data_IF_670493107065
#
_entry.id   IF_670493107065
#
_cell.length_a   1.000
_cell.length_b   1.000
_cell.length_c   1.000
_cell.angle_alpha   90.00
_cell.angle_beta   90.00
_cell.angle_gamma   90.00
#
_symmetry.space_group_name_H-M   'P 1'
#
loop_
_entity.id
_entity.type
_entity.pdbx_description
1 polymer ?
#
# COMPACT_ATOMS: atom_id res chain seq x y z
N UNK A 1 19.49 5.97 0.62
CA UNK A 1 17.70 5.71 0.29
C UNK A 1 16.87 5.38 1.50
N UNK A 2 15.84 6.75 2.12
CA UNK A 2 15.35 5.92 3.45
C UNK A 2 14.53 5.12 3.59
N UNK A 3 14.10 4.38 3.98
CA UNK A 3 12.91 3.25 3.86
C UNK A 3 11.88 3.85 4.97
N UNK A 4 12.26 4.82 5.64
CA UNK A 4 11.17 5.54 6.35
C UNK A 4 9.42 5.71 5.54
N UNK A 5 9.61 5.84 4.66
CA UNK A 5 8.25 6.22 4.11
C UNK A 5 7.34 3.98 4.71
N UNK A 6 8.09 3.32 4.39
CA UNK A 6 7.11 1.96 4.77
C UNK A 6 7.25 1.91 6.20
N UNK A 7 7.69 2.78 6.74
CA UNK A 7 7.24 2.31 8.84
C UNK A 7 6.33 2.59 9.59
N UNK A 8 5.32 2.94 7.92
CA UNK A 8 3.81 2.94 8.28
C UNK A 8 2.76 1.56 8.37
N UNK A 9 2.13 1.15 9.09
CA UNK A 9 1.34 -0.31 8.73
C UNK A 9 0.97 0.13 7.59
N UNK A 10 -0.54 1.31 7.30
CA UNK A 10 -1.04 1.29 5.88
C UNK A 10 -0.45 1.97 4.79
N UNK A 11 0.83 2.23 4.79
CA UNK A 11 1.67 2.35 3.73
C UNK A 11 2.49 1.59 3.46
N UNK A 12 2.18 0.06 4.37
CA UNK A 12 3.25 -0.71 3.90
C UNK A 12 2.38 -2.04 3.48
N UNK A 13 1.00 -2.09 4.07
CA UNK A 13 -0.25 -2.81 3.50
C UNK A 13 -0.99 -2.28 2.27
N UNK A 14 -0.69 -0.94 1.87
CA UNK A 14 -1.26 -0.77 0.59
C UNK A 14 -0.56 -1.27 -0.73
N UNK A 15 1.42 -0.80 -0.43
CA UNK A 15 2.12 -1.13 -1.27
C UNK A 15 2.12 -2.52 -1.39
N UNK A 16 2.09 -3.73 -0.20
CA UNK A 16 1.65 -5.31 -0.42
C UNK A 16 0.74 -5.41 -1.36
N UNK A 17 -0.27 -4.81 -1.29
CA UNK A 17 -1.10 -5.23 -2.13
C UNK A 17 -1.49 -4.93 -3.55
N UNK A 18 -0.77 -3.87 -3.45
CA UNK A 18 -0.14 -3.33 -5.39
C UNK A 18 1.19 -4.42 -6.42
N UNK A 19 1.95 -4.56 -5.10
CA UNK A 19 3.24 -5.56 -5.12
C UNK A 19 2.51 -7.31 -5.62
N UNK A 20 1.63 -7.73 -4.66
CA UNK A 20 0.98 -8.89 -5.24
C UNK A 20 -0.16 -9.08 -6.25
N UNK A 21 -0.57 -7.67 -6.66
CA UNK A 21 -1.58 -7.38 -8.13
C UNK A 21 -0.33 -7.74 -9.20
N UNK A 22 -1.10 -8.16 -10.61
CA UNK A 22 -0.21 -8.02 -11.69
C UNK A 22 -0.76 -6.94 -12.43
N UNK A 23 -1.84 -6.70 -11.98
CA UNK A 23 -2.63 -5.68 -12.50
C UNK A 23 -2.39 -4.39 -11.84
N UNK A 24 -3.11 -3.45 -12.61
CA UNK A 24 -3.50 -1.99 -11.94
C UNK A 24 -4.87 -2.26 -10.82
N UNK A 25 -4.84 -1.74 -9.98
CA UNK A 25 -5.42 -2.14 -8.34
C UNK A 25 -6.64 -0.50 -8.24
N UNK A 26 -8.08 -0.54 -8.34
CA UNK A 26 -8.82 0.51 -8.55
C UNK A 26 -8.67 0.75 -6.84
N UNK A 27 -8.80 2.27 -6.99
CA UNK A 27 -8.94 2.70 -5.70
C UNK A 27 -9.90 1.86 -4.02
N UNK A 28 -11.19 1.92 -4.86
CA UNK A 28 -12.31 1.43 -3.86
C UNK A 28 -11.80 0.10 -3.66
N UNK A 29 -11.28 -0.54 -4.19
CA UNK A 29 -10.67 -2.21 -4.31
C UNK A 29 -9.15 -2.43 -3.21
N UNK A 30 -8.34 -1.35 -3.57
CA UNK A 30 -7.09 -1.32 -2.52
C UNK A 30 -7.50 -0.71 -1.13
N UNK A 31 -8.55 0.24 -1.10
CA UNK A 31 -9.14 0.83 0.24
C UNK A 31 -9.34 -0.62 1.35
N UNK A 32 -10.34 -1.49 0.41
CA UNK A 32 -11.11 -2.97 1.12
C UNK A 32 -9.82 -4.10 1.38
N UNK A 33 -8.87 -3.72 0.22
CA UNK A 33 -7.79 -4.98 1.05
C UNK A 33 -6.78 -4.00 1.98
N UNK A 34 -6.86 -2.87 2.30
CA UNK A 34 -5.89 -2.12 3.10
C UNK A 34 -6.52 -1.88 4.80
N UNK A 35 -8.37 -2.35 4.44
CA UNK A 35 -8.91 -2.60 5.95
C UNK A 35 -8.50 -4.46 6.01
N UNK A 36 -8.35 -4.98 5.60
CA UNK A 36 -8.73 -6.59 5.75
C UNK A 36 -6.85 -6.90 6.49
N UNK A 37 -5.96 -5.94 5.73
CA UNK A 37 -4.88 -6.31 6.03
C UNK A 37 -4.60 -5.83 7.00
N UNK A 38 -5.15 -4.60 7.65
CA UNK A 38 -5.00 -3.73 9.14
C UNK A 38 -5.61 -4.53 10.40
N UNK A 39 -7.09 -4.95 9.91
CA UNK A 39 -7.67 -6.07 10.97
C UNK A 39 -7.42 -7.03 11.25
N UNK A 40 -6.62 -7.76 10.51
CA UNK A 40 -5.78 -9.43 10.70
C UNK A 40 -5.30 -8.97 11.39
N UNK A 41 -4.22 -7.94 11.53
CA UNK A 41 -3.29 -7.67 12.82
C UNK A 41 -3.56 -6.80 13.94
N UNK A 42 -5.38 -6.55 14.22
CA UNK A 42 -5.69 -6.48 15.07
C UNK A 42 -6.04 -7.25 16.28
N UNK A 43 -5.58 -7.27 17.57
CA UNK A 43 -5.92 -8.61 18.75
C UNK A 43 -7.08 -8.00 18.84
N UNK A 44 -7.49 -7.07 18.66
CA UNK A 44 -9.14 -6.52 19.61
C UNK A 44 -10.10 -5.71 18.38
N UNK A 45 -10.95 -6.03 18.52
CA UNK A 45 -12.31 -5.79 17.69
C UNK A 45 -11.71 -4.73 16.53
N UNK A 46 -11.99 -4.95 15.54
CA UNK A 46 -12.05 -3.95 14.03
C UNK A 46 -13.68 -3.70 13.90
N UNK A 47 -13.27 -2.57 14.18
CA UNK A 47 -14.30 -0.96 13.92
C UNK A 47 -13.56 -0.29 12.82
N UNK A 48 -12.97 -0.68 11.62
CA UNK A 48 -12.42 0.19 10.58
C UNK A 48 -12.82 0.54 10.15
N UNK A 49 -13.66 1.74 10.36
CA UNK A 49 -14.48 2.78 9.40
C UNK A 49 -13.60 2.86 8.07
N UNK A 50 -14.50 2.60 7.16
CA UNK A 50 -13.83 2.60 5.21
C UNK A 50 -13.84 3.68 5.07
N UNK A 51 -14.95 5.30 5.32
CA UNK A 51 -14.52 5.81 4.53
C UNK A 51 -13.57 6.91 5.39
N UNK A 52 -13.11 6.70 6.97
CA UNK A 52 -11.54 6.87 7.59
C UNK A 52 -10.75 6.25 6.35
N UNK A 53 -10.57 5.23 6.48
CA UNK A 53 -9.35 5.05 5.61
C UNK A 53 -9.19 5.18 4.17
N UNK A 54 -9.94 4.99 3.32
CA UNK A 54 -10.35 5.83 2.25
C UNK A 54 -9.77 7.28 1.88
N UNK A 55 -10.25 8.22 3.27
CA UNK A 55 -9.82 9.29 3.14
C UNK A 55 -8.22 9.34 3.50
N UNK A 56 -7.72 8.95 4.69
CA UNK A 56 -6.24 8.69 5.02
C UNK A 56 -5.17 7.91 4.16
N UNK A 57 -6.19 6.85 2.97
CA UNK A 57 -5.18 6.34 1.51
C UNK A 57 -4.85 7.60 0.74
N UNK A 58 -6.14 8.25 0.60
CA UNK A 58 -6.45 9.16 -0.79
C UNK A 58 -5.15 10.62 -0.41
N UNK A 59 -4.99 11.08 1.05
CA UNK A 59 -5.01 12.13 1.22
C UNK A 59 -3.92 12.06 1.66
N UNK A 60 -3.03 11.24 2.17
CA UNK A 60 -1.83 11.06 3.25
C UNK A 60 -1.40 9.61 2.80
N UNK A 61 -1.79 8.82 2.84
CA UNK A 61 -0.60 7.48 2.54
C UNK A 61 -0.43 7.23 1.19
N UNK A 62 -1.18 7.15 -0.24
CA UNK A 62 -0.97 7.27 -1.48
C UNK A 62 0.02 8.41 -1.89
N UNK A 63 -0.20 9.67 -1.66
CA UNK A 63 0.62 10.86 -2.05
C UNK A 63 2.18 10.46 -1.84
N UNK A 64 2.25 10.50 -0.52
CA UNK A 64 3.79 9.50 0.23
C UNK A 64 4.04 8.92 -0.42
N UNK A 65 3.85 7.78 -1.09
CA UNK A 65 3.90 6.68 -1.53
C UNK A 65 4.40 7.16 -3.21
N UNK A 66 3.49 7.85 -4.13
CA UNK A 66 3.87 8.48 -5.22
C UNK A 66 5.09 9.14 -5.15
N UNK A 67 5.32 10.00 -4.28
CA UNK A 67 6.80 11.48 -4.02
C UNK A 67 7.82 10.47 -3.52
N UNK A 68 7.35 9.21 -3.10
CA UNK A 68 8.90 8.19 -2.52
C UNK A 68 8.99 7.43 -4.08
N UNK A 69 8.58 7.53 -4.87
CA UNK A 69 8.22 6.81 -6.50
C UNK A 69 8.40 5.10 -6.07
N UNK A 70 7.47 4.64 -5.22
CA UNK A 70 7.47 3.71 -4.58
C UNK A 70 6.14 2.77 -6.11
N UNK A 71 5.18 3.92 -6.06
CA UNK A 71 3.82 3.71 -6.36
C UNK A 71 3.27 4.49 -7.75
N UNK A 72 2.97 4.31 -8.71
CA UNK A 72 2.37 4.64 -9.24
C UNK A 72 0.83 4.62 -9.59
N UNK A 73 0.00 5.84 -10.35
CA UNK A 73 -1.03 5.80 -10.52
C UNK A 73 -2.08 6.59 -11.99
N UNK A 74 -3.06 6.35 -11.97
CA UNK A 74 -3.60 6.78 -13.08
C UNK A 74 -4.88 7.39 -12.60
N UNK A 75 -4.72 9.00 -12.57
CA UNK A 75 -5.92 9.76 -12.31
C UNK A 75 -6.21 9.65 -11.02
N UNK A 76 -5.62 8.76 -9.92
CA UNK A 76 -5.99 8.48 -8.80
C UNK A 76 -7.08 7.71 -8.90
N UNK A 77 -7.19 6.95 -9.82
CA UNK A 77 -8.54 6.07 -9.88
C UNK A 77 -7.61 4.47 -9.63
N UNK A 78 -7.01 4.35 -10.21
CA UNK A 78 -6.17 2.90 -9.97
C UNK A 78 -4.71 3.36 -9.86
N UNK A 79 -3.96 2.20 -8.91
CA UNK A 79 -2.71 2.61 -8.43
C UNK A 79 -1.81 1.14 -8.99
N UNK A 80 -0.60 0.78 -9.11
CA UNK A 80 -0.19 0.14 -9.38
C UNK A 80 1.61 -0.04 -8.49
N UNK A 81 2.17 -0.47 -8.20
CA UNK A 81 3.40 -1.18 -8.01
C UNK A 81 4.51 -0.57 -8.89
N UNK A 82 5.69 -0.02 -8.52
CA UNK A 82 6.97 0.27 -9.60
C UNK A 82 8.05 -0.83 -9.10
N UNK A 83 8.64 -0.91 -9.92
CA UNK A 83 9.96 -1.85 -9.82
C UNK A 83 10.31 -1.51 -8.15
N UNK A 84 10.38 -0.17 -7.98
CA UNK A 84 11.26 0.52 -7.01
C UNK A 84 10.06 -0.32 -5.87
N UNK A 85 9.04 -0.10 -5.74
CA UNK A 85 7.87 -0.50 -4.57
C UNK A 85 8.00 -1.94 -4.74
N UNK A 86 8.22 -2.80 -4.88
CA UNK A 86 8.40 -4.17 -5.67
C UNK A 86 10.06 -4.42 -4.94
N UNK A 87 11.15 -3.99 -5.16
CA UNK A 87 12.22 -3.99 -4.58
C UNK A 87 11.85 -3.61 -2.68
N UNK A 88 11.39 -2.80 -2.52
CA UNK A 88 11.16 -2.13 -1.26
C UNK A 88 10.73 -3.51 -0.67
N UNK A 89 9.23 -4.03 -0.94
CA UNK A 89 8.42 -4.79 -0.15
C UNK A 89 9.66 -5.91 0.20
N UNK A 90 10.07 -6.81 -1.36
CA UNK A 90 11.14 -7.20 -1.16
C UNK A 90 12.08 -7.56 -0.09
N UNK A 91 12.47 -6.40 0.18
CA UNK A 91 13.25 -6.00 1.16
C UNK A 91 13.04 -6.01 2.37
N UNK A 92 11.76 -6.21 3.08
CA UNK A 92 11.16 -6.01 3.98
C UNK A 92 10.62 -7.24 4.60
N UNK A 93 10.38 -8.16 3.30
CA UNK A 93 9.77 -9.69 3.42
C UNK A 93 11.19 -10.56 3.26
N UNK A 94 12.28 -10.25 3.35
CA UNK A 94 13.79 -11.02 3.24
C UNK A 94 13.15 -11.68 1.66
N UNK A 95 12.79 -11.38 0.81
CA UNK A 95 12.47 -12.04 -0.33
C UNK A 95 13.26 -10.87 -1.45
N UNK A 96 14.55 -12.03 -2.14
CA UNK A 96 15.50 -11.14 -3.05
C UNK A 96 14.25 -10.96 -4.37
N UNK A 97 14.12 -9.71 -4.97
CA UNK A 97 13.54 -9.15 -5.95
C UNK A 97 13.80 -10.00 -7.30
N UNK A 98 12.99 -10.90 -7.72
CA UNK A 98 12.63 -11.91 -9.25
C UNK A 98 13.26 -10.68 -10.11
N UNK A 99 14.36 -10.68 -11.22
CA UNK A 99 15.29 -10.05 -11.25
C UNK A 99 14.33 -10.36 -13.29
#
# INVERSE_FOLDING_TARGET
>A
MSLDVLANSYRRAALSRLVEADDDVAFDRLVDQVIDAVDDQAVETPTTDRTWVATRLYHVHLPKLADAGVLAHDDWESFKATDRGEAAIGLLEGVEPQR
#
